data_IF_987154627638
#
_entry.id   IF_987154627638
#
_cell.length_a   1.000
_cell.length_b   1.000
_cell.length_c   1.000
_cell.angle_alpha   90.00
_cell.angle_beta   90.00
_cell.angle_gamma   90.00
#
_symmetry.space_group_name_H-M   'P 1'
#
loop_
_entity.id
_entity.type
_entity.pdbx_description
1 polymer ?
#
# COMPACT_ATOMS: atom_id res chain seq x y z
N UNK A 1 20.71 -5.30 8.48
CA UNK A 1 20.66 -4.56 7.43
C UNK A 1 19.15 -3.29 7.28
N UNK A 2 19.04 -2.89 6.75
CA UNK A 2 18.03 -1.67 6.75
C UNK A 2 17.17 -2.70 5.05
N UNK A 3 15.70 -2.83 5.30
CA UNK A 3 14.98 -3.52 4.68
C UNK A 3 14.07 -2.67 4.56
N UNK A 4 13.78 -1.49 2.98
CA UNK A 4 12.96 -0.77 2.98
C UNK A 4 11.39 -1.59 2.87
N UNK A 5 10.04 -1.15 2.79
CA UNK A 5 9.02 -1.21 3.19
C UNK A 5 8.63 -1.51 1.54
N UNK A 6 8.22 -2.18 1.11
CA UNK A 6 7.43 -2.55 -0.53
C UNK A 6 5.78 -2.22 -0.62
N UNK A 7 5.49 -2.35 -1.93
CA UNK A 7 4.04 -2.54 -2.42
C UNK A 7 3.55 -3.94 -1.65
N UNK A 8 4.01 -5.10 -1.94
CA UNK A 8 3.93 -6.07 -1.42
C UNK A 8 3.01 -6.15 0.45
N UNK A 9 4.25 -5.48 0.56
CA UNK A 9 4.04 -5.53 2.58
C UNK A 9 2.77 -4.52 2.64
N UNK A 10 2.32 -3.17 1.48
CA UNK A 10 1.47 -2.11 1.78
C UNK A 10 -0.02 -3.58 1.51
N UNK A 11 0.16 -4.50 0.47
CA UNK A 11 -0.98 -5.48 0.35
C UNK A 11 -1.26 -6.36 1.06
N UNK A 12 -0.08 -6.95 2.19
CA UNK A 12 -0.48 -8.02 2.73
C UNK A 12 -1.63 -6.76 3.99
N UNK A 13 -0.74 -5.68 4.61
CA UNK A 13 -1.43 -4.79 5.43
C UNK A 13 -2.67 -4.86 5.25
N UNK A 14 -2.93 -4.18 4.42
CA UNK A 14 -4.14 -3.87 3.64
C UNK A 14 -5.52 -5.06 3.78
N UNK A 15 -5.24 -6.76 3.41
CA UNK A 15 -5.45 -7.95 3.35
C UNK A 15 -6.22 -8.04 4.94
N UNK A 16 -5.24 -7.74 5.99
CA UNK A 16 -4.78 -8.19 6.88
C UNK A 16 -5.74 -7.14 7.77
N UNK A 17 -5.55 -5.78 7.88
CA UNK A 17 -6.68 -4.47 8.34
C UNK A 17 -8.11 -4.62 7.51
N UNK A 18 -8.58 -5.06 6.46
CA UNK A 18 -9.96 -5.73 6.48
C UNK A 18 -10.40 -6.62 6.41
N UNK A 19 -9.75 -7.74 6.59
CA UNK A 19 -10.18 -9.03 7.20
C UNK A 19 -10.09 -9.44 9.09
N UNK A 20 -9.34 -8.33 9.29
CA UNK A 20 -8.95 -8.91 10.60
C UNK A 20 -8.20 -10.41 11.06
N UNK A 21 -7.98 -11.12 10.24
CA UNK A 21 -7.83 -12.73 10.30
C UNK A 21 -6.80 -12.87 9.42
N UNK A 22 -6.06 -13.09 10.28
CA UNK A 22 -4.52 -13.47 9.05
C UNK A 22 -4.65 -14.74 8.06
N UNK A 23 -5.77 -16.04 8.33
CA UNK A 23 -5.82 -17.14 7.59
C UNK A 23 -6.24 -16.43 6.54
N UNK A 24 -7.96 -15.72 6.54
CA UNK A 24 -8.63 -15.33 5.94
C UNK A 24 -7.94 -14.00 4.54
N UNK A 25 -7.15 -13.24 5.03
CA UNK A 25 -6.04 -12.56 4.19
C UNK A 25 -5.18 -13.32 3.35
N UNK A 26 -4.66 -14.22 3.98
CA UNK A 26 -3.72 -15.27 3.31
C UNK A 26 -4.96 -15.51 1.71
N UNK A 27 -5.26 -16.26 2.46
CA UNK A 27 -6.23 -16.30 0.98
C UNK A 27 -7.13 -15.73 0.42
N UNK A 28 -7.08 -14.24 1.19
CA UNK A 28 -7.67 -13.66 -0.25
C UNK A 28 -6.52 -12.68 -1.28
N UNK A 29 -5.23 -13.05 -0.50
CA UNK A 29 -4.06 -13.01 -1.17
C UNK A 29 -3.45 -13.77 -1.71
N UNK A 30 -4.08 -15.02 -1.53
CA UNK A 30 -3.61 -16.43 -2.66
C UNK A 30 -2.64 -17.21 -2.06
N UNK A 31 -1.92 -16.81 -1.24
CA UNK A 31 -0.48 -16.62 -0.53
C UNK A 31 -0.92 -18.15 0.79
N UNK A 32 0.46 -18.67 1.36
CA UNK A 32 0.59 -18.77 2.69
C UNK A 32 0.41 -17.81 3.76
N UNK A 33 -0.05 -18.23 4.89
CA UNK A 33 0.02 -17.28 5.99
C UNK A 33 1.37 -17.26 6.74
N UNK A 34 2.81 -18.17 6.45
CA UNK A 34 3.89 -17.99 7.28
C UNK A 34 4.31 -16.58 6.44
N UNK A 35 4.79 -16.52 4.85
CA UNK A 35 4.58 -15.66 4.49
C UNK A 35 4.44 -14.17 4.47
N UNK A 36 3.15 -14.11 4.77
CA UNK A 36 2.07 -13.04 5.22
C UNK A 36 2.48 -12.32 6.62
N UNK A 37 2.48 -13.17 7.32
CA UNK A 37 2.53 -13.11 8.70
C UNK A 37 4.46 -12.08 8.60
N UNK A 38 5.29 -12.75 7.84
CA UNK A 38 6.87 -12.89 7.89
C UNK A 38 6.29 -10.81 7.12
N UNK A 39 5.80 -11.06 6.38
CA UNK A 39 5.57 -9.71 5.57
C UNK A 39 5.17 -8.19 6.56
N UNK A 40 4.39 -8.95 7.39
CA UNK A 40 3.84 -7.75 8.34
C UNK A 40 4.42 -7.16 9.42
N UNK A 41 5.43 -8.93 9.76
CA UNK A 41 6.46 -8.46 10.57
C UNK A 41 7.71 -7.32 10.22
N UNK A 42 8.00 -7.59 8.94
CA UNK A 42 9.02 -6.85 8.39
C UNK A 42 8.47 -5.55 8.17
N UNK A 43 7.45 -5.23 8.25
CA UNK A 43 6.64 -3.67 7.91
C UNK A 43 6.20 -2.94 8.95
N UNK A 44 6.28 -4.08 10.30
CA UNK A 44 6.51 -3.71 11.51
C UNK A 44 7.30 -3.32 12.02
N UNK A 45 8.39 -4.19 11.43
CA UNK A 45 10.22 -3.53 12.05
C UNK A 45 10.58 -2.21 11.41
N UNK A 46 10.03 -2.33 10.19
CA UNK A 46 10.20 -1.02 9.47
C UNK A 46 10.35 0.30 10.02
N UNK A 47 8.64 0.22 10.32
CA UNK A 47 7.74 1.15 10.94
C UNK A 47 8.27 1.50 12.55
N UNK A 48 8.82 0.52 13.26
CA UNK A 48 8.97 0.66 14.72
C UNK A 48 7.94 0.48 15.57
N UNK A 49 7.17 -0.17 14.69
CA UNK A 49 5.49 -0.20 15.73
C UNK A 49 5.11 -1.07 15.34
N UNK A 50 4.38 -1.61 16.35
CA UNK A 50 3.55 -2.60 15.77
C UNK A 50 1.95 -1.96 15.30
N UNK A 51 1.48 -2.82 14.40
CA UNK A 51 0.36 -2.53 13.58
C UNK A 51 -0.58 -3.55 13.79
N UNK A 52 -0.63 -4.77 14.42
CA UNK A 52 -1.54 -5.51 15.07
C UNK A 52 -1.41 -5.92 16.29
N UNK A 53 -2.35 -6.46 17.43
CA UNK A 53 -2.66 -6.93 18.12
C UNK A 53 -3.28 -8.41 17.67
N UNK A 54 -2.85 -9.41 18.09
CA UNK A 54 -2.91 -10.71 17.77
C UNK A 54 -2.99 -11.37 19.16
N UNK A 55 -4.58 -12.07 19.26
CA UNK A 55 -4.48 -12.68 20.58
C UNK A 55 -5.41 -14.20 19.74
N UNK A 56 -5.30 -15.16 20.56
CA UNK A 56 -5.64 -16.48 20.17
C UNK A 56 -7.01 -16.54 19.40
N UNK A 57 -7.52 -15.41 19.76
CA UNK A 57 -8.77 -14.95 19.19
C UNK A 57 -9.23 -14.40 18.48
N UNK A 58 -8.10 -13.22 17.85
CA UNK A 58 -8.89 -11.93 17.18
C UNK A 58 -7.43 -10.97 16.67
N UNK A 59 -7.59 -10.58 15.83
CA UNK A 59 -6.53 -9.94 15.50
C UNK A 59 -7.05 -8.23 15.22
N UNK A 60 -6.33 -6.93 16.04
CA UNK A 60 -6.92 -5.80 15.74
C UNK A 60 -5.68 -5.09 15.49
N UNK A 61 -5.97 -3.89 15.19
CA UNK A 61 -5.00 -2.60 14.47
C UNK A 61 -4.89 -1.57 15.63
N UNK A 62 -3.71 -1.42 16.10
CA UNK A 62 -3.48 -0.71 16.64
C UNK A 62 -3.42 0.93 16.44
N UNK A 63 -3.19 1.59 17.43
CA UNK A 63 -3.07 3.08 17.31
C UNK A 63 -2.32 3.29 16.10
N UNK A 64 -1.30 3.15 16.02
CA UNK A 64 -0.40 2.67 14.56
C UNK A 64 -0.93 2.13 13.34
N UNK A 65 -1.79 1.57 13.76
CA UNK A 65 -2.00 0.35 12.78
C UNK A 65 -3.46 1.29 11.77
N UNK A 66 -4.19 1.63 12.67
CA UNK A 66 -5.34 2.78 12.08
C UNK A 66 -4.79 3.90 11.32
N UNK A 67 -3.63 4.54 12.02
CA UNK A 67 -3.21 5.28 11.51
C UNK A 67 -2.23 5.46 10.00
N UNK A 68 -1.69 3.91 9.92
CA UNK A 68 -1.08 3.66 8.84
C UNK A 68 -1.86 3.92 7.51
N UNK A 69 -3.66 2.76 8.49
CA UNK A 69 -4.11 2.28 7.12
C UNK A 69 -5.30 3.65 6.59
N UNK A 70 -4.74 5.06 7.14
CA UNK A 70 -5.58 6.29 6.42
C UNK A 70 -4.59 6.55 5.63
N UNK A 71 -3.33 6.14 5.21
CA UNK A 71 -2.34 6.61 4.34
C UNK A 71 -2.30 5.67 3.32
N UNK A 72 -2.65 3.69 3.62
CA UNK A 72 -2.05 2.98 2.15
C UNK A 72 -2.93 2.72 1.27
N UNK A 73 -4.10 3.33 1.70
CA UNK A 73 -4.50 3.63 0.07
C UNK A 73 -4.71 4.46 -0.88
N UNK A 74 -4.18 5.91 0.08
CA UNK A 74 -3.95 6.93 -1.18
C UNK A 74 -2.45 6.21 -2.09
N UNK A 75 -1.87 5.58 -1.48
CA UNK A 75 -0.76 5.35 -2.05
C UNK A 75 -0.80 4.23 -2.89
N UNK A 76 -1.92 4.06 -3.02
CA UNK A 76 -2.71 2.76 -4.15
C UNK A 76 -3.00 3.18 -5.04
N UNK A 77 -4.40 4.73 -4.61
CA UNK A 77 -4.77 5.46 -5.69
C UNK A 77 -3.15 6.40 -6.43
N UNK A 78 -2.40 6.77 -6.09
CA UNK A 78 -1.51 7.60 -6.45
C UNK A 78 -0.86 6.78 -7.65
N UNK A 79 -0.66 5.70 -7.06
CA UNK A 79 0.22 4.55 -8.44
C UNK A 79 -0.68 4.19 -9.41
N UNK A 80 -2.31 3.98 -8.81
CA UNK A 80 -2.79 3.61 -10.22
C UNK A 80 -2.84 4.71 -11.24
N UNK A 81 -3.36 6.31 -10.77
CA UNK A 81 -3.27 7.17 -11.37
C UNK A 81 -1.74 7.91 -12.03
N UNK A 82 -0.52 7.33 -11.59
CA UNK A 82 0.99 6.95 -12.27
C UNK A 82 0.90 6.77 -13.63
N UNK A 83 -0.05 5.58 -13.66
CA UNK A 83 0.13 4.17 -14.16
C UNK A 83 -0.66 4.77 -15.35
N UNK A 84 -1.69 5.03 -14.70
CA UNK A 84 -3.18 5.83 -16.16
C UNK A 84 -2.65 6.93 -16.78
N UNK A 85 -1.90 8.06 -16.15
CA UNK A 85 -1.06 9.09 -17.23
C UNK A 85 -0.19 8.17 -17.96
N UNK A 86 0.77 7.50 -17.63
CA UNK A 86 1.67 6.64 -18.37
C UNK A 86 1.21 6.03 -20.13
N UNK A 87 -0.41 5.66 -19.80
CA UNK A 87 -1.08 4.62 -20.31
C UNK A 87 -1.56 5.96 -21.28
N UNK A 88 -2.68 7.17 -20.96
CA UNK A 88 -2.60 7.92 -22.06
C UNK A 88 -1.77 8.77 -22.64
N UNK A 89 -0.55 8.60 -22.27
CA UNK A 89 0.82 9.40 -23.02
C UNK A 89 1.31 7.93 -23.95
N UNK A 90 1.05 6.87 -23.67
CA UNK A 90 1.83 6.06 -24.50
C UNK A 90 1.28 5.60 -25.33
N UNK A 91 -0.51 6.03 -25.35
CA UNK A 91 -1.33 5.40 -26.33
C UNK A 91 -1.58 7.04 -27.83
N UNK A 92 -0.45 7.66 -27.28
CA UNK A 92 -0.55 8.65 -28.27
C UNK A 92 -1.83 9.46 -27.86
N UNK A 93 -2.60 9.69 -26.93
CA UNK A 93 -3.69 10.43 -26.89
C UNK A 93 -3.40 11.48 -26.75
N UNK A 94 -4.08 12.32 -27.56
CA UNK A 94 -3.80 13.77 -27.32
C UNK A 94 -4.97 14.40 -26.70
N UNK A 95 -5.22 13.87 -26.41
CA UNK A 95 -6.67 14.51 -25.44
C UNK A 95 -6.09 15.59 -24.89
N UNK A 96 -5.60 15.82 -24.80
CA UNK A 96 -5.36 16.11 -23.57
C UNK A 96 -4.72 16.36 -23.23
N UNK A 97 -4.45 16.79 -22.96
CA UNK A 97 -3.76 16.54 -22.06
C UNK A 97 -3.69 17.04 -20.59
N UNK A 98 -3.77 17.38 -20.58
CA UNK A 98 -3.90 17.41 -19.47
C UNK A 98 -3.55 17.82 -18.50
N UNK A 99 -3.57 18.25 -18.37
CA UNK A 99 -2.76 18.82 -18.00
C UNK A 99 -2.57 19.44 -17.32
N UNK A 100 -2.77 19.58 -17.46
CA UNK A 100 -1.86 20.24 -17.33
C UNK A 100 -2.00 20.43 -16.22
N UNK A 101 -2.21 20.34 -15.92
CA UNK A 101 -1.96 20.91 -15.77
C UNK A 101 -1.53 20.27 -15.30
N UNK A 102 -1.11 19.87 -15.67
CA UNK A 102 -0.39 19.38 -15.19
C UNK A 102 0.65 19.38 -15.69
N UNK A 103 0.68 19.44 -16.21
CA UNK A 103 1.32 19.72 -16.08
C UNK A 103 2.01 20.44 -15.51
N UNK A 104 2.14 21.27 -15.25
CA UNK A 104 2.65 21.55 -14.88
C UNK A 104 2.98 21.88 -13.94
N UNK A 105 3.24 21.34 -14.01
CA UNK A 105 3.34 21.11 -12.51
C UNK A 105 3.78 20.68 -12.56
N UNK A 106 4.49 20.34 -12.63
CA UNK A 106 4.88 19.62 -12.17
C UNK A 106 5.82 19.95 -11.50
N UNK A 107 5.96 19.89 -11.60
CA UNK A 107 6.64 19.60 -10.88
C UNK A 107 6.61 19.37 -10.13
N UNK A 108 6.83 19.96 -9.70
CA UNK A 108 6.94 19.93 -8.96
C UNK A 108 7.61 18.64 -8.57
N UNK A 109 6.89 18.49 -8.28
CA UNK A 109 7.50 17.44 -8.25
C UNK A 109 7.66 16.57 -8.04
N UNK A 110 8.42 16.91 -8.30
CA UNK A 110 8.87 16.22 -8.16
C UNK A 110 9.48 16.22 -8.07
N UNK A 111 9.34 16.84 -8.85
CA UNK A 111 9.95 17.29 -8.66
C UNK A 111 9.80 16.90 -8.43
N UNK A 112 9.71 16.98 -8.40
CA UNK A 112 9.74 16.36 -8.75
C UNK A 112 9.61 16.08 -8.15
#
# INVERSE_FOLDING_TARGET
MYKPMELRHLRCFMAVAEELHFARAAERLHIEQSPLSRAIKELEEDLGEQLFVRTSRSTRLTRAGKLFLEHVPRVFTALQQARDSVRAAANGFHGTPPSPSCAKRLPSILSA
#
